data_IF_348455919964
#
_entry.id   IF_348455919964
#
_cell.length_a   1.000
_cell.length_b   1.000
_cell.length_c   1.000
_cell.angle_alpha   90.00
_cell.angle_beta   90.00
_cell.angle_gamma   90.00
#
_symmetry.space_group_name_H-M   'P 1'
#
loop_
_entity.id
_entity.type
_entity.pdbx_description
1 polymer ?
#
# COMPACT_ATOMS: atom_id res chain seq x y z
N UNK A 1 11.13 -19.84 6.53
CA UNK A 1 12.56 -20.35 7.17
C UNK A 1 12.90 -19.54 8.33
N UNK A 2 13.12 -18.13 8.17
CA UNK A 2 13.83 -17.58 9.56
C UNK A 2 12.14 -16.90 10.79
N UNK A 3 11.55 -17.19 10.16
CA UNK A 3 9.78 -16.76 10.87
C UNK A 3 9.15 -18.00 10.66
N UNK A 4 9.04 -19.03 12.33
CA UNK A 4 8.51 -20.10 12.05
C UNK A 4 7.01 -19.94 12.10
N UNK A 5 6.88 -18.43 12.53
CA UNK A 5 5.19 -18.29 12.66
C UNK A 5 4.81 -16.67 13.48
N UNK A 6 3.93 -16.42 13.61
CA UNK A 6 3.22 -15.26 14.23
C UNK A 6 2.11 -15.15 15.22
N UNK A 7 2.15 -14.58 16.60
CA UNK A 7 1.11 -15.22 17.47
C UNK A 7 -0.11 -15.05 17.41
N UNK A 8 -0.44 -14.09 16.40
CA UNK A 8 -1.85 -14.33 16.08
C UNK A 8 -2.44 -14.10 14.76
N UNK A 9 -1.58 -13.87 13.82
CA UNK A 9 -1.68 -14.15 12.38
C UNK A 9 -1.14 -15.50 11.31
N UNK A 10 -1.69 -16.84 11.26
CA UNK A 10 -0.59 -17.67 9.95
C UNK A 10 -0.42 -16.91 8.99
N UNK A 11 1.08 -17.00 8.56
CA UNK A 11 1.87 -15.30 8.13
C UNK A 11 1.94 -16.56 6.38
N UNK A 12 2.36 -16.05 5.18
CA UNK A 12 2.29 -16.65 4.18
C UNK A 12 4.04 -16.95 3.82
N UNK A 13 4.75 -16.42 4.32
CA UNK A 13 6.15 -16.98 4.63
C UNK A 13 7.05 -17.37 3.64
N UNK A 14 6.66 -16.34 2.05
CA UNK A 14 7.73 -16.15 1.05
C UNK A 14 7.08 -14.76 0.59
N UNK A 15 7.93 -14.25 -0.43
CA UNK A 15 7.62 -12.68 -1.01
C UNK A 15 8.34 -12.90 -2.25
N UNK A 16 7.66 -11.71 -3.13
CA UNK A 16 7.83 -12.08 -4.55
C UNK A 16 9.32 -10.87 -4.48
N UNK A 17 9.97 -11.24 -5.61
CA UNK A 17 11.24 -9.92 -5.65
C UNK A 17 10.85 -9.22 -6.88
N UNK A 18 10.40 -9.56 -7.87
CA UNK A 18 9.81 -9.31 -9.11
C UNK A 18 8.29 -9.59 -9.43
N UNK A 19 7.92 -9.28 -10.95
CA UNK A 19 6.74 -9.63 -11.55
C UNK A 19 6.86 -10.99 -11.90
N UNK A 20 8.35 -11.35 -12.39
CA UNK A 20 8.40 -12.46 -13.10
C UNK A 20 8.35 -13.68 -12.30
N UNK A 21 8.86 -13.50 -10.77
CA UNK A 21 9.17 -14.50 -9.99
C UNK A 21 7.96 -15.00 -9.54
N UNK A 22 6.32 -15.00 -9.62
CA UNK A 22 5.51 -15.28 -10.01
C UNK A 22 5.15 -16.55 -10.74
N UNK A 23 5.72 -16.40 -11.84
CA UNK A 23 6.01 -17.23 -13.04
C UNK A 23 7.02 -17.97 -12.89
N UNK A 24 8.34 -18.14 -12.80
CA UNK A 24 8.84 -18.93 -12.41
C UNK A 24 9.44 -19.47 -11.48
N UNK A 25 8.35 -19.33 -10.56
CA UNK A 25 8.34 -20.24 -8.82
C UNK A 25 7.07 -20.70 -8.92
N UNK A 26 5.90 -20.58 -9.99
CA UNK A 26 4.21 -20.44 -10.17
C UNK A 26 4.36 -22.09 -9.03
N UNK A 27 5.10 -22.97 -9.53
CA UNK A 27 4.80 -24.35 -8.45
C UNK A 27 5.19 -24.26 -7.11
N UNK A 28 5.36 -23.40 -6.52
CA UNK A 28 5.81 -23.08 -5.03
C UNK A 28 4.60 -22.14 -4.94
N UNK A 29 4.21 -20.95 -5.20
CA UNK A 29 3.32 -19.59 -5.26
C UNK A 29 2.29 -19.79 -5.82
N UNK A 30 2.33 -20.97 -6.47
CA UNK A 30 0.33 -21.45 -6.98
C UNK A 30 -0.79 -22.05 -5.52
N UNK A 31 0.22 -23.39 -5.38
CA UNK A 31 -0.20 -23.86 -3.86
C UNK A 31 -0.38 -23.17 -2.69
N UNK A 32 0.35 -22.31 -2.78
CA UNK A 32 0.17 -20.65 -1.46
C UNK A 32 -0.46 -19.73 -1.34
N UNK A 33 -0.96 -19.22 -2.48
CA UNK A 33 -1.73 -18.75 -3.04
C UNK A 33 -3.15 -19.41 -3.17
N UNK A 34 -3.04 -20.33 -3.68
CA UNK A 34 -4.39 -21.07 -3.09
C UNK A 34 -4.89 -21.42 -1.61
N UNK A 35 -4.00 -21.85 -1.02
CA UNK A 35 -4.30 -22.05 0.53
C UNK A 35 -4.38 -20.30 1.53
N UNK A 36 -3.75 -19.60 0.84
CA UNK A 36 -4.14 -18.30 1.70
C UNK A 36 -5.45 -17.16 1.18
N UNK A 37 -5.71 -17.28 -0.25
CA UNK A 37 -6.73 -17.36 -0.23
C UNK A 37 -8.03 -18.15 -0.48
N UNK A 38 -8.11 -19.30 0.18
CA UNK A 38 -9.39 -20.05 0.37
C UNK A 38 -10.06 -21.11 -0.70
N UNK A 39 -8.60 -21.17 -1.63
CA UNK A 39 -9.05 -22.09 -2.85
C UNK A 39 -9.50 -21.05 -4.19
N UNK A 40 -8.92 -20.19 -4.17
CA UNK A 40 -8.60 -19.05 -5.34
C UNK A 40 -7.34 -19.90 -6.19
N UNK A 41 -7.71 -20.70 -6.80
CA UNK A 41 -6.71 -20.83 -7.85
C UNK A 41 -6.42 -20.51 -8.84
N UNK A 42 -4.64 -19.88 -8.92
CA UNK A 42 -4.21 -19.15 -9.93
C UNK A 42 -4.07 -20.14 -11.47
N UNK A 43 -4.01 -21.33 -11.51
CA UNK A 43 -4.15 -21.69 -13.04
C UNK A 43 -5.27 -22.08 -13.83
N UNK A 44 -6.67 -21.93 -12.76
CA UNK A 44 -7.44 -22.32 -13.35
C UNK A 44 -8.65 -21.20 -13.22
N UNK A 45 -8.59 -20.18 -12.18
CA UNK A 45 -9.27 -19.51 -12.03
C UNK A 45 -8.66 -17.60 -12.74
N UNK A 46 -9.69 -16.70 -13.23
CA UNK A 46 -9.35 -15.29 -13.46
C UNK A 46 -9.45 -14.38 -12.43
N UNK A 47 -8.87 -13.62 -12.22
CA UNK A 47 -9.25 -12.43 -11.00
C UNK A 47 -10.12 -11.48 -12.14
N UNK A 48 -11.01 -11.04 -11.47
CA UNK A 48 -11.35 -9.53 -11.97
C UNK A 48 -11.85 -8.73 -11.14
N UNK A 49 -11.38 -7.38 -11.65
CA UNK A 49 -10.99 -5.97 -11.19
C UNK A 49 -12.44 -5.48 -11.98
N UNK A 50 -12.81 -4.63 -10.65
CA UNK A 50 -14.50 -3.55 -10.46
C UNK A 50 -14.10 -2.84 -9.55
N UNK A 51 -13.70 -1.63 -10.04
CA UNK A 51 -13.21 -0.10 -9.64
C UNK A 51 -14.83 0.99 -9.86
N UNK A 52 -15.74 0.26 -9.96
CA UNK A 52 -17.12 0.95 -9.87
C UNK A 52 -18.24 1.50 -8.77
N UNK A 53 -17.34 2.21 -8.15
CA UNK A 53 -18.50 2.97 -7.19
C UNK A 53 -19.53 2.65 -6.81
N UNK A 54 -20.26 3.01 -7.94
CA UNK A 54 -21.56 3.14 -8.16
C UNK A 54 -22.35 2.23 -8.08
N UNK A 55 -22.19 1.41 -7.99
CA UNK A 55 -22.12 -0.61 -7.64
C UNK A 55 -22.19 -0.54 -6.19
N UNK A 56 -22.06 0.14 -5.03
CA UNK A 56 -22.37 0.31 -3.83
C UNK A 56 -23.15 0.68 -2.89
N UNK A 57 -24.35 -0.54 -2.94
CA UNK A 57 -25.60 -0.59 -2.24
C UNK A 57 -25.33 0.25 -0.52
N UNK A 58 -26.46 1.21 -0.08
CA UNK A 58 -25.95 1.87 1.40
C UNK A 58 -24.06 2.43 1.31
N UNK A 59 -23.73 1.49 2.45
CA UNK A 59 -22.42 2.33 3.06
C UNK A 59 -22.25 3.31 3.77
N UNK A 60 -23.11 3.62 4.67
CA UNK A 60 -23.00 4.43 5.89
C UNK A 60 -23.02 3.84 7.00
N UNK A 61 -22.47 3.64 7.99
CA UNK A 61 -22.03 3.02 9.36
C UNK A 61 -23.12 3.85 10.53
N UNK A 62 -23.29 3.31 11.16
CA UNK A 62 -23.30 3.85 12.92
C UNK A 62 -22.09 4.38 13.83
N UNK A 63 -22.11 5.89 13.77
CA UNK A 63 -21.19 6.09 14.22
C UNK A 63 -21.39 6.48 15.58
N UNK A 64 -21.90 5.55 16.39
CA UNK A 64 -21.90 5.71 17.80
C UNK A 64 -20.84 4.39 17.83
N UNK A 65 -20.82 3.39 17.05
CA UNK A 65 -20.21 1.86 16.98
C UNK A 65 -18.96 1.87 15.79
N UNK A 66 -18.91 2.88 14.84
CA UNK A 66 -17.74 2.84 13.74
C UNK A 66 -17.24 4.23 14.03
N UNK A 67 -15.91 4.53 14.34
CA UNK A 67 -15.14 5.71 14.83
C UNK A 67 -14.75 6.14 13.49
N UNK A 68 -13.94 5.36 12.13
CA UNK A 68 -13.44 5.54 10.92
C UNK A 68 -13.55 4.53 10.10
N UNK A 69 -13.58 4.84 8.65
CA UNK A 69 -13.56 4.10 7.49
C UNK A 69 -12.26 4.10 6.54
N UNK A 70 -12.09 2.89 6.39
CA UNK A 70 -10.66 3.07 5.74
C UNK A 70 -10.92 2.11 4.49
N UNK A 71 -10.46 2.50 2.96
CA UNK A 71 -9.83 1.54 1.79
C UNK A 71 -8.46 1.69 1.71
N UNK A 72 -7.69 0.75 1.55
CA UNK A 72 -6.51 0.31 0.97
C UNK A 72 -5.88 -0.63 0.15
N UNK A 73 -5.20 -0.14 -1.20
CA UNK A 73 -4.29 -1.53 -1.67
C UNK A 73 -3.05 -0.83 -1.87
N UNK A 74 -2.46 -2.13 -2.85
CA UNK A 74 -0.77 -1.72 -3.18
C UNK A 74 -1.24 -1.71 -4.79
N UNK A 75 -0.07 -0.89 -5.40
CA UNK A 75 0.38 -0.96 -6.64
C UNK A 75 2.17 -1.01 -6.89
N UNK A 76 2.32 -1.76 -7.75
CA UNK A 76 3.96 -1.85 -8.47
C UNK A 76 3.92 -1.36 -9.96
N UNK A 77 4.62 -0.82 -9.78
CA UNK A 77 5.41 0.14 -11.27
C UNK A 77 5.72 -1.32 -12.25
N UNK A 78 5.47 -1.51 -13.59
CA UNK A 78 6.11 -3.09 -13.97
C UNK A 78 7.26 -2.50 -14.78
N UNK A 79 8.54 -3.06 -14.14
CA UNK A 79 9.88 -2.91 -14.89
C UNK A 79 10.60 -2.71 -13.97
N UNK A 80 10.43 -2.28 -12.58
CA UNK A 80 11.05 -2.08 -11.49
C UNK A 80 10.77 -3.42 -10.30
N UNK A 81 12.50 -3.65 -9.99
CA UNK A 81 12.07 -4.97 -8.42
C UNK A 81 11.19 -4.32 -7.89
N UNK A 82 10.61 -5.46 -6.98
CA UNK A 82 9.78 -5.02 -6.02
C UNK A 82 10.96 -5.03 -4.82
N UNK A 83 10.31 -4.19 -3.10
CA UNK A 83 11.09 -3.98 -2.15
C UNK A 83 11.72 -4.66 -1.53
N UNK A 84 11.55 -6.45 -1.68
CA UNK A 84 12.80 -7.26 -1.24
C UNK A 84 14.17 -7.73 -2.40
N UNK A 85 14.06 -6.53 -3.38
CA UNK A 85 15.25 -7.04 -4.10
C UNK A 85 15.63 -5.91 -4.82
N UNK A 86 14.61 -4.73 -5.15
CA UNK A 86 15.19 -2.95 -6.00
C UNK A 86 16.13 -2.65 -5.24
N UNK A 87 17.45 -2.42 -5.72
CA UNK A 87 18.25 -1.80 -5.99
C UNK A 87 18.19 -0.50 -5.08
N UNK A 88 18.97 0.57 -4.83
CA UNK A 88 18.75 2.44 -4.42
C UNK A 88 17.88 2.81 -6.19
N UNK A 89 18.78 2.47 -7.10
CA UNK A 89 18.30 3.33 -8.45
C UNK A 89 16.94 2.84 -8.47
N UNK A 90 16.73 1.84 -8.94
CA UNK A 90 15.07 1.37 -8.80
C UNK A 90 14.07 2.04 -8.03
N UNK A 91 14.35 1.66 -6.93
CA UNK A 91 13.87 2.38 -5.73
C UNK A 91 13.61 3.88 -6.06
N UNK A 92 14.60 4.50 -6.17
CA UNK A 92 14.95 6.13 -6.46
C UNK A 92 13.82 6.36 -7.83
N UNK A 93 13.88 5.44 -8.39
CA UNK A 93 13.36 5.24 -9.99
C UNK A 93 11.74 5.23 -9.63
N UNK A 94 11.16 4.68 -8.77
CA UNK A 94 10.07 4.45 -8.23
C UNK A 94 9.23 5.74 -7.62
N UNK A 95 9.98 6.37 -6.58
CA UNK A 95 9.77 7.20 -6.39
C UNK A 95 9.66 8.60 -7.23
N UNK A 96 10.22 8.93 -7.78
CA UNK A 96 10.44 9.96 -9.35
C UNK A 96 9.29 9.75 -10.03
N UNK A 97 8.81 8.36 -10.47
CA UNK A 97 7.43 8.22 -11.20
C UNK A 97 6.45 8.63 -10.93
N UNK A 98 6.20 7.67 -9.16
CA UNK A 98 5.21 8.12 -8.52
C UNK A 98 5.33 9.08 -8.11
N UNK A 99 5.81 10.61 -7.38
CA UNK A 99 5.68 11.80 -7.27
C UNK A 99 5.39 12.55 -8.23
N UNK A 100 5.89 12.46 -9.26
CA UNK A 100 5.55 12.79 -10.81
C UNK A 100 4.02 12.97 -10.92
N UNK A 101 3.58 11.34 -10.73
CA UNK A 101 2.45 11.10 -11.33
C UNK A 101 1.42 11.75 -10.33
N UNK A 102 1.74 11.80 -9.01
CA UNK A 102 1.04 12.66 -7.68
C UNK A 102 1.33 14.03 -7.91
N UNK A 103 1.75 14.62 -8.55
CA UNK A 103 1.99 16.28 -8.74
C UNK A 103 0.66 16.82 -9.60
N UNK A 104 0.19 16.08 -10.77
CA UNK A 104 -0.80 15.87 -11.95
C UNK A 104 -1.92 16.39 -11.03
N UNK A 105 -2.28 15.56 -9.74
CA UNK A 105 -3.40 15.76 -9.11
C UNK A 105 -4.12 17.15 -9.05
N UNK A 106 -5.41 17.37 -8.96
CA UNK A 106 -5.92 18.68 -8.57
C UNK A 106 -7.27 17.93 -7.39
N UNK A 107 -7.88 19.33 -7.53
CA UNK A 107 -9.30 19.11 -7.00
C UNK A 107 -9.00 19.08 -5.39
N UNK A 108 -10.34 18.11 -5.00
CA UNK A 108 -9.63 17.13 -3.62
C UNK A 108 -8.79 16.82 -3.54
N UNK A 109 -8.22 15.69 -4.65
CA UNK A 109 -6.95 14.99 -4.95
C UNK A 109 -5.95 16.14 -4.84
N UNK A 110 -5.93 17.00 -5.00
CA UNK A 110 -4.35 17.89 -4.56
C UNK A 110 -3.96 17.84 -3.35
N UNK A 111 -2.60 17.70 -3.35
CA UNK A 111 -1.58 17.26 -2.48
C UNK A 111 -0.18 17.09 -1.97
N UNK A 112 0.26 17.53 -1.26
CA UNK A 112 2.03 17.12 -0.78
C UNK A 112 2.58 16.08 -0.47
N UNK A 113 3.62 15.72 -1.23
CA UNK A 113 4.35 15.19 -1.36
C UNK A 113 5.78 15.08 -0.23
N UNK A 114 6.10 14.53 0.59
CA UNK A 114 7.15 14.76 2.19
C UNK A 114 7.91 13.91 2.02
N UNK A 115 9.22 13.27 1.92
CA UNK A 115 10.40 12.94 1.96
C UNK A 115 10.97 12.66 3.42
N UNK A 116 10.68 10.99 3.69
CA UNK A 116 11.50 10.84 5.06
C UNK A 116 12.75 11.35 5.51
N UNK A 117 13.93 11.60 4.48
CA UNK A 117 15.28 11.82 4.59
C UNK A 117 15.20 13.17 5.08
N UNK A 118 14.09 14.21 4.67
CA UNK A 118 14.01 15.40 4.70
C UNK A 118 12.93 16.30 5.91
N UNK A 119 12.32 15.35 6.60
CA UNK A 119 10.94 15.16 7.06
C UNK A 119 11.79 16.11 8.53
N UNK A 120 10.88 17.44 8.89
CA UNK A 120 11.08 17.44 10.54
C UNK A 120 10.25 17.03 11.24
N UNK A 121 11.05 17.33 12.27
CA UNK A 121 10.45 16.55 13.64
C UNK A 121 9.17 17.11 13.86
N UNK A 122 8.65 18.06 13.51
CA UNK A 122 7.33 18.93 13.57
C UNK A 122 6.19 18.16 12.56
N UNK A 123 6.97 18.10 11.07
CA UNK A 123 6.40 17.44 10.20
C UNK A 123 5.75 15.79 10.89
N UNK A 124 6.84 15.53 10.83
CA UNK A 124 7.04 14.14 11.52
C UNK A 124 5.80 13.65 12.88
N UNK A 125 6.11 14.84 13.45
CA UNK A 125 5.11 14.59 14.76
C UNK A 125 3.62 14.89 14.37
N UNK A 126 3.14 15.79 13.51
CA UNK A 126 2.36 15.91 13.17
C UNK A 126 1.05 14.77 12.10
N UNK A 127 2.31 13.99 11.36
CA UNK A 127 2.11 13.28 10.74
C UNK A 127 1.80 11.54 11.48
N UNK A 128 2.56 11.34 12.54
CA UNK A 128 1.85 10.73 13.95
C UNK A 128 0.83 10.97 14.68
N UNK A 129 0.56 12.13 14.95
CA UNK A 129 -0.68 12.41 15.40
C UNK A 129 -2.37 12.57 14.70
N UNK A 130 -1.85 12.58 12.96
CA UNK A 130 -2.99 12.27 12.15
C UNK A 130 -3.36 10.48 11.55
N UNK A 131 -2.26 9.48 12.32
CA UNK A 131 -1.86 7.78 12.16
C UNK A 131 -1.54 8.02 10.60
N UNK A 132 -0.67 8.63 10.10
CA UNK A 132 -0.51 8.73 8.34
C UNK A 132 0.91 8.84 8.36
N UNK A 133 1.83 8.72 9.73
CA UNK A 133 3.09 8.26 9.69
C UNK A 133 3.37 6.72 9.26
N UNK A 134 4.23 5.99 8.41
CA UNK A 134 4.77 4.90 8.76
C UNK A 134 6.21 4.99 9.12
N UNK A 135 6.40 4.19 9.74
CA UNK A 135 7.81 3.93 10.87
C UNK A 135 8.72 2.97 10.05
N UNK A 136 9.92 3.14 10.24
CA UNK A 136 11.40 1.95 9.98
C UNK A 136 10.19 0.82 10.26
N UNK A 137 10.30 -0.29 9.26
CA UNK A 137 9.69 -1.60 9.29
C UNK A 137 11.09 -2.57 10.52
N UNK A 138 10.37 -2.77 11.50
CA UNK A 138 10.58 -3.31 12.90
C UNK A 138 10.36 -5.09 12.42
N UNK A 139 9.15 -5.02 11.80
CA UNK A 139 8.81 -6.62 12.15
C UNK A 139 9.62 -7.12 11.18
N UNK A 140 10.31 -8.68 11.98
CA UNK A 140 11.26 -9.41 11.43
C UNK A 140 10.22 -10.10 10.44
N UNK A 141 9.22 -10.00 9.87
CA UNK A 141 8.81 -10.74 8.49
C UNK A 141 9.14 -9.69 7.31
N UNK A 142 8.97 -7.99 7.61
CA UNK A 142 9.58 -7.35 6.62
C UNK A 142 10.65 -7.19 6.47
N UNK A 143 11.88 -7.23 7.37
CA UNK A 143 13.32 -7.17 7.77
C UNK A 143 13.83 -8.88 6.90
N UNK A 144 13.66 -9.73 7.81
CA UNK A 144 14.13 -11.09 7.06
C UNK A 144 13.76 -10.64 5.71
N UNK A 145 12.88 -10.51 4.64
CA UNK A 145 12.51 -10.18 3.42
C UNK A 145 13.35 -9.03 2.72
N UNK A 146 13.89 -8.27 3.67
CA UNK A 146 15.16 -7.48 3.50
C UNK A 146 14.71 -6.33 2.82
N UNK A 147 12.94 -6.10 3.18
CA UNK A 147 12.17 -4.28 2.72
C UNK A 147 12.83 -3.24 3.43
N UNK A 148 13.91 -3.57 4.31
CA UNK A 148 14.24 -2.17 5.47
C UNK A 148 15.63 -1.99 4.99
N UNK A 149 15.67 -2.43 3.72
CA UNK A 149 17.03 -2.25 3.62
C UNK A 149 17.44 -0.18 3.05
N UNK A 150 18.81 0.42 2.96
CA UNK A 150 18.55 1.80 2.99
C UNK A 150 17.77 2.16 3.54
N UNK A 151 16.92 1.98 4.93
CA UNK A 151 16.04 3.17 4.99
C UNK A 151 16.71 4.19 6.09
N UNK A 152 16.30 6.25 5.83
CA UNK A 152 14.73 6.25 4.68
C UNK A 152 14.98 6.36 3.45
N UNK A 153 16.13 6.32 2.54
CA UNK A 153 16.49 6.64 1.02
C UNK A 153 15.28 6.20 0.27
N UNK A 154 14.64 7.40 -0.23
CA UNK A 154 13.72 7.42 -1.04
C UNK A 154 12.29 6.79 -0.91
N UNK A 155 12.13 6.89 0.08
CA UNK A 155 10.90 6.96 1.28
C UNK A 155 10.10 7.76 1.54
N UNK A 156 8.88 8.24 1.65
CA UNK A 156 7.87 8.97 1.61
C UNK A 156 6.12 9.05 1.58
N UNK A 157 5.86 10.05 1.93
CA UNK A 157 4.13 9.98 2.01
C UNK A 157 3.81 11.02 0.96
N UNK A 158 2.90 10.76 0.49
CA UNK A 158 1.83 12.17 -0.32
C UNK A 158 0.91 12.09 0.96
N UNK A 159 0.39 12.96 0.92
CA UNK A 159 -1.38 13.17 1.47
C UNK A 159 -1.91 14.18 0.32
N UNK A 160 -3.69 14.12 0.17
CA UNK A 160 -4.22 15.57 -0.24
C UNK A 160 -4.32 16.48 0.87
N UNK A 161 -4.99 18.07 0.47
CA UNK A 161 -4.81 18.75 1.44
C UNK A 161 -5.72 18.68 2.70
N UNK A 162 -7.06 17.73 2.43
CA UNK A 162 -8.10 16.78 3.12
C UNK A 162 -7.61 15.96 4.01
N UNK A 163 -6.35 15.44 3.89
CA UNK A 163 -5.87 14.34 4.78
C UNK A 163 -6.38 13.33 4.91
N UNK A 164 -7.53 13.23 3.38
CA UNK A 164 -8.35 12.12 3.20
C UNK A 164 -8.21 11.10 1.83
N UNK A 165 -7.50 11.15 1.64
CA UNK A 165 -6.09 10.33 0.41
C UNK A 165 -4.71 10.38 0.46
N UNK A 166 -4.15 9.23 0.68
CA UNK A 166 -3.07 9.30 1.20
C UNK A 166 -2.35 8.31 0.34
N UNK A 167 -0.80 8.24 -0.14
CA UNK A 167 0.24 7.43 -0.84
C UNK A 167 1.18 7.35 -0.02
N UNK A 168 1.73 6.15 0.64
CA UNK A 168 3.25 5.34 1.26
C UNK A 168 3.78 5.47 -0.15
N UNK A 169 4.84 5.74 -0.29
CA UNK A 169 5.88 5.55 -1.34
C UNK A 169 7.33 4.85 -0.70
N UNK A 170 7.14 3.14 -1.45
CA UNK A 170 8.22 2.85 -0.75
C UNK A 170 8.86 1.66 0.74
N UNK A 171 7.14 1.94 1.11
CA UNK A 171 7.20 0.92 2.32
C UNK A 171 7.45 -0.59 2.45
N UNK A 172 6.50 -1.08 2.27
CA UNK A 172 6.30 -2.57 2.32
C UNK A 172 6.06 -3.25 1.06
N UNK A 173 5.33 -1.86 -0.30
CA UNK A 173 5.19 -2.10 -1.31
C UNK A 173 6.02 -0.83 -2.80
N UNK A 174 5.43 -0.60 -3.83
CA UNK A 174 5.80 0.39 -4.29
C UNK A 174 4.89 1.49 -4.17
N UNK A 175 3.88 1.29 -4.15
CA UNK A 175 2.76 2.52 -3.61
C UNK A 175 1.72 1.65 -2.51
N UNK A 176 1.06 2.52 -1.56
CA UNK A 176 -0.20 2.05 -0.68
C UNK A 176 -0.87 3.04 -1.14
N UNK A 177 -2.11 2.85 -1.58
CA UNK A 177 -2.93 4.08 -1.96
C UNK A 177 -4.25 3.55 -0.92
N UNK A 178 -4.44 4.73 -0.15
CA UNK A 178 -5.39 4.67 1.30
C UNK A 178 -6.49 5.59 0.64
N UNK A 179 -7.56 5.68 1.18
CA UNK A 179 -8.71 6.80 1.17
C UNK A 179 -9.02 6.40 2.55
N UNK A 180 -9.35 7.19 3.61
CA UNK A 180 -9.75 7.12 5.11
C UNK A 180 -10.34 8.52 5.63
N UNK A 181 -11.37 8.01 6.41
CA UNK A 181 -12.23 9.46 7.22
C UNK A 181 -12.66 9.13 8.42
N UNK A 182 -12.94 9.69 9.41
CA UNK A 182 -13.57 9.51 10.65
C UNK A 182 -14.74 9.61 10.08
N UNK A 183 -15.74 8.50 11.15
CA UNK A 183 -16.71 8.11 10.82
C UNK A 183 -17.66 6.92 10.05
N UNK A 184 -18.39 7.00 9.44
CA UNK A 184 -19.19 5.43 9.26
C UNK A 184 -19.16 5.73 7.55
N UNK A 185 -19.08 6.19 6.72
CA UNK A 185 -19.61 6.95 5.53
C UNK A 185 -18.07 5.77 4.64
N UNK A 186 -18.26 4.98 5.14
CA UNK A 186 -17.73 3.59 3.77
C UNK A 186 -18.30 3.84 2.02
N UNK A 187 -19.13 4.55 1.96
CA UNK A 187 -19.16 4.43 0.52
C UNK A 187 -18.60 5.87 -0.21
N UNK A 188 -18.32 7.10 0.79
CA UNK A 188 -17.49 7.87 0.06
C UNK A 188 -16.32 7.93 0.29
N UNK A 189 -15.88 6.92 1.52
CA UNK A 189 -14.29 6.60 0.91
C UNK A 189 -14.44 5.61 0.06
N UNK A 190 -14.70 4.75 -0.33
CA UNK A 190 -14.87 4.00 -1.71
C UNK A 190 -14.66 4.89 -2.87
N UNK A 191 -15.84 5.88 -2.97
CA UNK A 191 -15.80 6.59 -4.10
C UNK A 191 -14.35 7.75 -4.37
N UNK A 192 -14.12 8.36 -3.38
CA UNK A 192 -12.51 8.77 -3.56
C UNK A 192 -11.63 7.75 -3.72
N UNK A 193 -11.88 6.75 -3.38
CA UNK A 193 -10.39 5.89 -4.07
C UNK A 193 -10.89 5.56 -4.69
N UNK A 194 -11.93 5.04 -5.31
CA UNK A 194 -11.88 4.33 -6.95
C UNK A 194 -11.18 5.87 -7.88
N UNK A 195 -11.77 7.28 -7.46
CA UNK A 195 -11.22 8.30 -8.43
C UNK A 195 -9.54 8.51 -8.31
N UNK A 196 -9.52 8.47 -7.34
CA UNK A 196 -8.02 8.72 -7.09
C UNK A 196 -7.18 7.66 -7.82
N UNK A 197 -7.34 6.47 -7.41
CA UNK A 197 -6.99 5.38 -8.25
C UNK A 197 -6.53 5.64 -9.85
N UNK A 198 -7.79 6.23 -10.73
CA UNK A 198 -8.00 5.78 -11.87
C UNK A 198 -7.42 7.23 -12.67
N UNK A 199 -7.19 8.50 -11.65
CA UNK A 199 -6.59 9.65 -12.26
C UNK A 199 -4.94 9.13 -11.49
#
# INVERSE_FOLDING_TARGET
VDNPGHPFIKTVGMVAGDEETYEVFAELFDPVIQERHNGYDPRTMKHTTDLDASKIRSGYFDERYVLSSRVRTGRSIRGLSLPPACTRAERREVERVVVDALSGLKGDLAGRYYRLSEMTEAEQQQLIDDHFLFDKPVSPLLTAAGMARDWPDARGIWHNNEKSFLIWVNEEDHTRVISMEKGGNMKKVFERFCRGLKE
#
